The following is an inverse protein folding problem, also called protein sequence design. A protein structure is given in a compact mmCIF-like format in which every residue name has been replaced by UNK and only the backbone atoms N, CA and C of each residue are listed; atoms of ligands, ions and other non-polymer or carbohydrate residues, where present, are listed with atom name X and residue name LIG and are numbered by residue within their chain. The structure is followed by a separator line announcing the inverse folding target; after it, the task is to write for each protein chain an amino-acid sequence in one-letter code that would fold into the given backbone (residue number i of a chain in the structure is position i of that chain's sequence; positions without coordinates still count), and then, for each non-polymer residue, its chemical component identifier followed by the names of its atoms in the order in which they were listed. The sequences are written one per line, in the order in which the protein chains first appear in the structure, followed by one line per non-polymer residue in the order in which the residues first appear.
data_IF_890308547497
#
_entry.id   IF_890308547497
#
_cell.length_a   1.000
_cell.length_b   1.000
_cell.length_c   1.000
_cell.angle_alpha   90.00
_cell.angle_beta   90.00
_cell.angle_gamma   90.00
#
_symmetry.space_group_name_H-M   'P 1'
#
loop_
_entity.id
_entity.type
_entity.pdbx_description
1 polymer ?
#
# COMPACT_ATOMS: atom_id res chain seq x y z
N UNK A 1 32.14 20.83 -23.47
CA UNK A 1 31.82 19.76 -22.62
C UNK A 1 31.00 18.46 -22.51
N UNK A 2 31.03 17.71 -21.76
CA UNK A 2 29.53 16.44 -21.86
C UNK A 2 28.88 16.87 -21.19
N UNK A 3 27.48 16.93 -20.85
CA UNK A 3 26.42 17.34 -20.19
C UNK A 3 26.22 16.36 -19.24
N UNK A 4 26.58 16.03 -18.12
CA UNK A 4 26.33 14.55 -17.44
C UNK A 4 25.24 14.60 -16.32
N UNK A 5 23.97 15.74 -17.03
CA UNK A 5 22.68 15.67 -16.77
C UNK A 5 21.82 14.63 -16.66
N UNK A 6 22.35 14.09 -18.04
CA UNK A 6 21.50 12.91 -18.72
C UNK A 6 20.92 11.41 -18.22
N UNK A 7 20.86 11.99 -17.44
CA UNK A 7 20.65 9.99 -16.50
C UNK A 7 20.33 9.75 -15.01
N UNK A 8 20.05 10.90 -14.26
CA UNK A 8 19.63 10.71 -12.41
C UNK A 8 18.10 10.84 -12.70
N UNK A 9 17.47 9.32 -13.04
CA UNK A 9 16.03 9.12 -12.78
C UNK A 9 15.74 9.93 -10.85
N UNK A 10 15.44 10.50 -10.77
CA UNK A 10 15.12 11.22 -9.26
C UNK A 10 13.66 10.88 -9.35
N UNK A 11 13.35 9.11 -8.34
CA UNK A 11 12.50 9.28 -8.12
C UNK A 11 12.31 9.46 -7.24
N UNK A 12 11.25 10.23 -6.40
CA UNK A 12 11.15 10.87 -5.40
C UNK A 12 10.19 9.76 -4.17
N UNK A 13 11.37 9.19 -3.45
CA UNK A 13 10.76 8.02 -2.38
C UNK A 13 9.91 8.27 -1.52
N UNK A 14 10.36 9.45 -0.96
CA UNK A 14 9.58 10.37 0.09
C UNK A 14 8.38 10.53 -0.19
N UNK A 15 7.94 11.25 -1.07
CA UNK A 15 6.32 11.19 -2.03
C UNK A 15 5.63 9.76 -1.94
N UNK A 16 6.46 8.52 -1.98
CA UNK A 16 5.60 7.30 -2.29
C UNK A 16 5.97 6.81 -0.63
N UNK A 17 6.98 6.83 -0.10
CA UNK A 17 6.97 6.32 1.73
C UNK A 17 5.32 6.93 2.09
N UNK A 18 4.96 8.72 1.73
CA UNK A 18 4.06 9.19 2.01
C UNK A 18 2.53 8.32 2.15
N UNK A 19 2.76 8.04 0.47
CA UNK A 19 1.39 7.70 -0.32
C UNK A 19 1.33 6.24 0.25
N UNK A 20 2.23 5.38 0.88
CA UNK A 20 1.77 3.85 1.44
C UNK A 20 1.52 3.89 2.58
N UNK A 21 2.06 4.79 3.40
CA UNK A 21 1.52 4.84 4.90
C UNK A 21 0.03 5.54 4.98
N UNK A 22 -0.22 6.65 4.27
CA UNK A 22 -1.99 7.20 3.71
C UNK A 22 -2.64 6.06 3.44
N UNK A 23 -2.45 5.19 2.43
CA UNK A 23 -3.17 3.91 1.98
C UNK A 23 -3.44 3.19 3.21
N UNK A 24 -2.23 2.79 3.39
CA UNK A 24 -2.69 1.56 4.90
C UNK A 24 -3.50 2.54 5.98
N UNK A 25 -3.26 3.67 6.21
CA UNK A 25 -3.59 4.24 7.02
C UNK A 25 -5.47 4.52 7.11
N UNK A 26 -5.50 5.08 5.51
CA UNK A 26 -7.16 4.52 5.00
C UNK A 26 -7.97 3.46 5.08
N UNK A 27 -6.61 2.24 4.92
CA UNK A 27 -7.12 0.85 4.97
C UNK A 27 -7.85 0.88 6.36
N UNK A 28 -7.16 0.84 7.28
CA UNK A 28 -7.23 0.47 8.70
C UNK A 28 -8.70 1.54 9.08
N UNK A 29 -8.66 2.31 8.68
CA UNK A 29 -9.98 3.63 9.00
C UNK A 29 -11.40 2.71 8.22
N UNK A 30 -11.66 2.34 6.93
CA UNK A 30 -12.25 1.75 6.16
C UNK A 30 -12.50 0.10 6.91
N UNK A 31 -11.81 -0.56 7.57
CA UNK A 31 -11.67 -1.57 8.44
C UNK A 31 -12.98 -0.96 9.49
N UNK A 32 -12.08 -0.25 9.95
CA UNK A 32 -12.96 -0.09 11.21
C UNK A 32 -14.54 0.55 11.67
N UNK A 33 -14.77 1.15 10.27
CA UNK A 33 -16.25 1.28 9.78
C UNK A 33 -16.84 0.60 9.30
N UNK A 34 -16.59 -0.71 8.85
CA UNK A 34 -17.53 -1.70 8.90
C UNK A 34 -17.54 -2.27 9.69
N UNK A 35 -16.56 -2.58 10.50
CA UNK A 35 -16.92 -3.17 12.26
C UNK A 35 -17.78 -2.35 12.98
N UNK A 36 -17.62 -1.22 12.71
CA UNK A 36 -18.66 -0.34 13.38
C UNK A 36 -20.07 -0.69 12.79
N UNK A 37 -20.29 -0.62 11.96
CA UNK A 37 -21.17 -0.42 10.76
C UNK A 37 -22.18 -2.19 11.19
N UNK A 38 -21.21 -2.89 11.20
CA UNK A 38 -21.62 -4.20 11.37
C UNK A 38 -22.18 -4.67 13.37
N UNK A 39 -21.70 -3.55 13.93
CA UNK A 39 -22.34 -3.42 15.45
C UNK A 39 -23.20 -3.37 15.68
N UNK A 40 -23.44 -2.24 14.75
CA UNK A 40 -24.69 -1.36 14.78
C UNK A 40 -26.00 -1.96 14.22
N UNK A 41 -25.59 -2.92 13.23
CA UNK A 41 -26.50 -3.46 12.14
C UNK A 41 -27.09 -5.02 13.14
N UNK A 42 -25.88 -5.70 14.06
CA UNK A 42 -25.84 -6.77 14.88
C UNK A 42 -27.43 -6.85 15.96
N UNK A 43 -27.58 -5.29 16.33
CA UNK A 43 -28.98 -5.07 16.93
C UNK A 43 -30.04 -4.98 16.49
N UNK A 44 -30.37 -4.80 14.96
CA UNK A 44 -30.87 -4.58 14.12
C UNK A 44 -31.53 -6.10 13.36
N UNK A 45 -30.38 -6.90 13.03
CA UNK A 45 -30.22 -7.84 12.64
C UNK A 45 -31.23 -9.17 13.86
N UNK A 46 -31.13 -8.68 14.73
CA UNK A 46 -31.95 -9.17 15.74
C UNK A 46 -33.04 -9.28 16.17
N UNK A 47 -33.86 -8.28 15.30
CA UNK A 47 -35.43 -8.04 15.03
C UNK A 47 -35.77 -8.37 13.96
N UNK A 48 -34.24 -8.79 13.03
CA UNK A 48 -35.40 -9.47 11.40
C UNK A 48 -35.69 -10.83 11.43
N UNK A 49 -36.34 -11.27 11.06
CA UNK A 49 -37.17 -12.25 11.00
C UNK A 49 -37.28 -13.01 8.91
N UNK A 50 -36.48 -13.96 8.74
CA UNK A 50 -36.74 -14.74 7.29
C UNK A 50 -36.19 -14.19 6.56
N UNK A 51 -35.87 -13.97 5.33
CA UNK A 51 -35.23 -13.92 4.07
C UNK A 51 -33.98 -12.53 3.93
N UNK A 52 -35.02 -11.24 4.79
CA UNK A 52 -34.33 -10.28 4.82
C UNK A 52 -32.70 -10.46 5.67
N UNK A 53 -33.01 -11.25 6.92
CA UNK A 53 -31.45 -11.83 7.66
C UNK A 53 -30.53 -12.34 6.87
N UNK A 54 -31.12 -13.47 5.54
CA UNK A 54 -30.23 -13.92 4.95
C UNK A 54 -29.38 -12.97 3.85
N UNK A 55 -30.34 -12.44 3.23
CA UNK A 55 -29.72 -11.30 2.56
C UNK A 55 -28.61 -10.05 2.89
N UNK A 56 -28.74 -9.97 4.44
CA UNK A 56 -27.96 -9.19 5.59
C UNK A 56 -26.95 -9.91 5.24
N UNK A 57 -26.52 -10.79 5.88
CA UNK A 57 -25.22 -12.30 6.01
C UNK A 57 -24.69 -12.26 5.13
N UNK A 58 -25.38 -12.09 3.38
CA UNK A 58 -24.77 -12.28 2.07
C UNK A 58 -23.72 -11.15 2.38
N UNK A 59 -24.47 -9.74 2.28
CA UNK A 59 -23.98 -8.48 2.23
C UNK A 59 -22.60 -8.32 2.84
N UNK A 60 -23.19 -8.50 4.52
CA UNK A 60 -21.97 -8.54 5.50
C UNK A 60 -20.28 -9.12 4.83
N UNK A 61 -20.86 -10.74 4.70
CA UNK A 61 -19.69 -11.32 4.04
C UNK A 61 -19.28 -11.09 2.92
N UNK A 62 -19.50 -10.28 2.02
CA UNK A 62 -19.02 -9.48 0.82
C UNK A 62 -18.20 -8.25 0.88
N UNK A 63 -18.46 -7.17 1.87
CA UNK A 63 -18.28 -6.24 1.81
C UNK A 63 -16.67 -6.18 2.99
N UNK A 64 -17.02 -7.37 3.72
CA UNK A 64 -15.67 -7.77 5.10
C UNK A 64 -14.53 -8.40 3.81
N UNK A 65 -14.81 -9.12 2.88
CA UNK A 65 -14.04 -10.19 2.03
C UNK A 65 -13.15 -9.15 0.98
N UNK A 66 -14.51 -8.13 0.76
CA UNK A 66 -13.74 -6.88 -0.29
C UNK A 66 -12.43 -5.84 0.42
N UNK A 67 -12.91 -5.63 2.23
CA UNK A 67 -12.27 -4.69 2.91
C UNK A 67 -10.50 -5.93 3.02
N UNK A 68 -10.67 -6.60 3.33
CA UNK A 68 -9.54 -7.97 3.54
C UNK A 68 -8.68 -7.52 2.19
N UNK A 69 -9.75 -8.14 1.15
CA UNK A 69 -8.92 -7.64 -0.30
C UNK A 69 -8.14 -7.02 -0.89
N UNK A 70 -8.43 -5.57 -0.73
CA UNK A 70 -7.89 -4.25 0.05
C UNK A 70 -6.69 -4.03 0.71
N UNK A 71 -7.19 -4.35 1.97
CA UNK A 71 -5.75 -4.61 2.84
C UNK A 71 -4.90 -5.49 2.08
N UNK A 72 -5.28 -6.65 1.56
CA UNK A 72 -4.26 -7.51 1.03
C UNK A 72 -3.67 -6.95 -0.38
N UNK A 73 -4.34 -6.47 -0.83
CA UNK A 73 -3.37 -5.43 -2.19
C UNK A 73 -2.95 -4.53 -2.11
N UNK A 74 -3.21 -3.96 -0.97
CA UNK A 74 -2.26 -2.35 -0.68
C UNK A 74 -0.70 -3.46 0.32
N UNK A 75 -0.88 -4.20 0.60
CA UNK A 75 0.29 -4.53 1.88
C UNK A 75 1.42 -5.36 0.81
N UNK A 76 0.60 -6.11 -0.91
CA UNK A 76 1.77 -6.60 -2.13
C UNK A 76 2.33 -4.62 -2.46
N UNK A 77 1.50 -3.69 -2.89
CA UNK A 77 2.35 -3.17 -3.47
C UNK A 77 3.10 -2.10 -2.69
N UNK A 78 2.77 -1.80 -1.13
CA UNK A 78 3.91 -1.79 -0.33
C UNK A 78 5.06 -2.30 -0.08
N UNK A 79 5.11 -3.66 -0.19
CA UNK A 79 6.09 -4.55 -0.38
C UNK A 79 6.76 -4.06 -1.93
N UNK A 80 5.92 -3.95 -2.75
CA UNK A 80 6.73 -4.15 -4.02
C UNK A 80 7.54 -2.88 -3.87
N UNK A 81 6.78 -1.80 -3.85
CA UNK A 81 7.45 -0.53 -3.68
C UNK A 81 8.78 -0.26 -2.95
N UNK A 82 8.32 -1.03 -1.50
CA UNK A 82 10.21 -0.91 -1.11
C UNK A 82 11.23 -2.04 -1.70
N UNK A 83 10.73 -3.09 -2.17
CA UNK A 83 12.04 -3.99 -3.16
C UNK A 83 12.29 -2.93 -4.45
N UNK A 84 11.69 -2.22 -4.78
CA UNK A 84 11.93 -1.09 -6.11
C UNK A 84 12.75 0.03 -5.48
N UNK A 85 12.46 0.67 -4.11
CA UNK A 85 13.01 1.75 -3.52
C UNK A 85 14.86 0.64 -3.24
N UNK A 86 15.05 -0.62 -2.30
CA UNK A 86 15.99 -0.80 -1.93
C UNK A 86 17.01 -1.24 -3.63
N UNK A 87 16.57 -1.87 -4.35
CA UNK A 87 17.50 -2.04 -5.63
C UNK A 87 17.56 -1.27 -6.03
N UNK A 88 17.16 0.08 -6.18
CA UNK A 88 17.31 1.06 -6.45
C UNK A 88 18.59 2.07 -6.08
N UNK A 89 18.06 2.19 -4.64
CA UNK A 89 19.14 2.43 -3.58
C UNK A 89 20.96 1.63 -4.05
N UNK A 90 21.17 0.23 -4.23
CA UNK A 90 21.74 -0.54 -4.02
C UNK A 90 22.48 -0.37 -5.38
N UNK A 91 21.78 0.15 -6.71
CA UNK A 91 22.53 -0.04 -7.74
C UNK A 91 23.00 1.40 -7.87
N UNK A 92 22.24 2.58 -7.28
CA UNK A 92 23.04 4.20 -7.14
C UNK A 92 24.34 3.87 -6.06
N UNK A 93 24.46 2.96 -4.96
CA UNK A 93 25.53 3.00 -4.72
C UNK A 93 26.64 2.15 -4.93
N UNK A 94 26.49 1.05 -5.99
CA UNK A 94 27.11 0.81 -6.85
C UNK A 94 27.71 1.53 -7.83
N UNK A 95 26.76 2.39 -8.32
CA UNK A 95 27.08 3.13 -9.29
C UNK A 95 28.33 4.28 -9.10
N UNK A 96 27.99 4.77 -7.82
CA UNK A 96 29.02 5.89 -7.42
C UNK A 96 30.40 5.20 -6.77
N UNK A 97 30.39 4.34 -6.35
CA UNK A 97 31.77 2.93 -5.78
C UNK A 97 32.18 2.93 -7.31
N UNK A 98 31.91 2.46 -8.53
CA UNK A 98 32.62 2.63 -9.89
C UNK A 98 33.05 3.96 -10.30
N UNK A 99 32.03 4.76 -9.81
CA UNK A 99 32.90 6.43 -10.26
C UNK A 99 34.04 7.18 -9.61
N UNK A 100 34.07 6.49 -8.20
CA UNK A 100 35.13 6.89 -6.90
C UNK A 100 36.32 6.05 -7.30
N UNK A 101 36.48 4.67 -7.77
CA UNK A 101 37.28 4.08 -8.73
C UNK A 101 38.38 4.92 -9.63
N UNK A 102 37.59 5.25 -10.44
CA UNK A 102 37.81 6.12 -11.60
C UNK A 102 38.49 7.25 -11.55
N UNK A 103 38.18 7.73 -10.32
CA UNK A 103 38.31 8.66 -10.06
C UNK A 103 39.94 9.25 -9.04
N UNK A 104 40.48 7.96 -8.59
CA UNK A 104 41.67 7.37 -7.71
C UNK A 104 42.94 7.23 -8.94
N UNK A 105 42.41 6.39 -9.67
CA UNK A 105 43.29 5.90 -11.23
C UNK A 105 43.78 7.03 -12.31
N UNK A 106 44.41 8.09 -11.57
CA UNK A 106 45.51 9.61 -12.30
C UNK A 106 46.25 10.08 -11.41
#
# INVERSE_FOLDING_TARGET
MPNFEDGNIFVDFTSTDYAIDDMQMQTNQIKSWLDALAQELDHLDASWVGDDAVVYKEKQTAWNSAADQMGALLASHASTLGDVTHAFDENQKRSAQGWSSLKIGR
#
